data_IF_795160632853
#
_entry.id   IF_795160632853
#
_cell.length_a   1.000
_cell.length_b   1.000
_cell.length_c   1.000
_cell.angle_alpha   90.00
_cell.angle_beta   90.00
_cell.angle_gamma   90.00
#
_symmetry.space_group_name_H-M   'P 1'
#
loop_
_entity.id
_entity.type
_entity.pdbx_description
1 polymer ?
#
# COMPACT_ATOMS: atom_id res chain seq x y z
N UNK A 1 -28.87 16.40 44.45
CA UNK A 1 -28.06 15.31 44.02
C UNK A 1 -26.80 15.77 43.45
N UNK A 2 -25.86 15.88 44.39
CA UNK A 2 -24.14 15.89 44.30
C UNK A 2 -23.53 15.36 42.92
N UNK A 3 -23.45 16.46 42.32
CA UNK A 3 -22.69 16.10 40.89
C UNK A 3 -21.12 16.17 41.55
N UNK A 4 -20.76 14.79 41.19
CA UNK A 4 -19.79 14.63 42.12
C UNK A 4 -18.89 14.88 41.34
N UNK A 5 -17.35 15.65 41.43
CA UNK A 5 -16.02 16.43 41.33
C UNK A 5 -15.82 15.55 40.16
N UNK A 6 -16.08 15.22 38.63
CA UNK A 6 -14.94 14.50 37.82
C UNK A 6 -13.87 15.06 37.83
N UNK A 7 -12.41 14.42 38.46
CA UNK A 7 -11.21 14.91 38.46
C UNK A 7 -10.97 14.89 36.98
N UNK A 8 -10.16 15.83 36.27
CA UNK A 8 -9.97 16.73 35.12
C UNK A 8 -9.30 15.37 34.51
N UNK A 9 -8.06 14.52 35.52
CA UNK A 9 -7.47 13.75 34.57
C UNK A 9 -8.23 12.38 34.43
N UNK A 10 -9.93 12.02 34.87
CA UNK A 10 -10.62 11.24 34.70
C UNK A 10 -11.30 11.39 33.11
N UNK A 11 -11.33 12.44 32.84
CA UNK A 11 -12.16 13.05 31.27
C UNK A 11 -10.76 12.49 30.53
N UNK A 12 -9.57 12.18 30.44
CA UNK A 12 -8.66 11.74 29.66
C UNK A 12 -9.28 10.06 29.27
N UNK A 13 -9.38 9.34 29.92
CA UNK A 13 -9.79 8.15 30.12
C UNK A 13 -10.61 7.92 28.85
N UNK A 14 -11.74 8.94 27.79
CA UNK A 14 -12.06 9.36 27.23
C UNK A 14 -11.65 10.36 25.88
N UNK A 15 -12.10 9.74 24.56
CA UNK A 15 -12.86 10.91 23.60
C UNK A 15 -13.10 12.08 23.79
N UNK A 16 -12.56 13.19 23.96
CA UNK A 16 -13.29 14.44 24.05
C UNK A 16 -13.82 15.24 22.93
N UNK A 17 -14.06 14.46 22.32
CA UNK A 17 -15.01 14.41 20.91
C UNK A 17 -15.73 13.19 20.09
N UNK A 18 -16.76 13.82 19.54
CA UNK A 18 -17.43 12.37 18.96
C UNK A 18 -16.64 11.00 18.24
N UNK A 19 -15.47 11.84 17.87
CA UNK A 19 -14.64 10.35 16.91
C UNK A 19 -12.81 10.94 17.87
N UNK A 20 -12.17 9.57 17.58
CA UNK A 20 -10.74 9.91 17.99
C UNK A 20 -10.02 10.71 17.22
N UNK A 21 -9.73 11.88 17.87
CA UNK A 21 -8.97 13.24 17.05
C UNK A 21 -7.86 13.28 16.52
N UNK A 22 -7.28 12.15 17.44
CA UNK A 22 -5.60 11.69 17.36
C UNK A 22 -5.77 10.58 15.40
N UNK A 23 -6.86 10.38 15.30
CA UNK A 23 -6.82 9.18 14.02
C UNK A 23 -7.54 9.43 13.36
N UNK A 24 -8.79 10.76 13.48
CA UNK A 24 -9.78 11.54 12.64
C UNK A 24 -9.37 12.78 12.49
N UNK A 25 -9.56 13.28 11.03
CA UNK A 25 -9.28 14.73 10.90
C UNK A 25 -11.05 15.50 11.73
N UNK A 26 -10.90 16.56 11.60
CA UNK A 26 -12.31 17.23 12.37
C UNK A 26 -13.18 16.96 11.16
N UNK A 27 -13.61 16.30 10.45
CA UNK A 27 -14.60 15.92 10.03
C UNK A 27 -15.13 14.48 10.20
N UNK A 28 -14.17 13.74 11.01
CA UNK A 28 -14.59 12.40 11.46
C UNK A 28 -13.82 11.59 10.38
N UNK A 29 -13.43 11.83 9.00
CA UNK A 29 -12.69 11.17 8.35
C UNK A 29 -11.19 10.70 8.80
N UNK A 30 -10.66 9.64 8.55
CA UNK A 30 -9.45 8.54 9.05
C UNK A 30 -8.27 9.80 8.39
N UNK A 31 -7.37 9.76 9.41
CA UNK A 31 -6.07 10.42 9.31
C UNK A 31 -5.05 9.77 8.21
N UNK A 32 -5.34 9.92 6.89
CA UNK A 32 -4.37 8.79 5.95
C UNK A 32 -3.30 9.63 5.78
N UNK A 33 -2.14 8.79 5.55
CA UNK A 33 -0.77 9.09 5.67
C UNK A 33 -0.56 9.71 4.00
N UNK A 34 -0.06 11.35 4.42
CA UNK A 34 0.27 11.96 3.02
C UNK A 34 2.14 12.01 2.80
N UNK A 35 2.68 11.25 4.55
CA UNK A 35 4.21 10.98 4.32
C UNK A 35 4.87 9.64 3.66
N UNK A 36 3.51 8.34 3.60
CA UNK A 36 3.95 7.81 3.81
C UNK A 36 5.66 6.93 2.64
N UNK A 37 5.79 7.78 1.43
CA UNK A 37 7.16 7.70 1.37
C UNK A 37 8.37 8.25 2.11
N UNK A 38 8.34 8.79 3.17
CA UNK A 38 9.58 9.21 4.05
C UNK A 38 9.99 7.55 4.68
N UNK A 39 9.42 6.77 4.63
CA UNK A 39 9.68 5.30 5.26
C UNK A 39 10.80 4.50 3.97
N UNK A 40 10.34 4.79 3.03
CA UNK A 40 11.11 4.53 1.46
C UNK A 40 12.24 5.20 1.59
N UNK A 41 12.16 6.89 1.27
CA UNK A 41 13.20 7.66 1.64
C UNK A 41 14.48 7.52 2.74
N UNK A 42 13.63 6.70 3.74
CA UNK A 42 15.49 6.58 4.80
C UNK A 42 15.71 5.41 5.06
N UNK A 43 15.11 4.22 4.17
CA UNK A 43 15.37 3.00 3.49
C UNK A 43 16.43 3.10 2.64
N UNK A 44 15.94 3.30 1.59
CA UNK A 44 16.37 3.09 -0.13
C UNK A 44 17.81 3.21 -0.45
N UNK A 45 18.32 2.28 -0.62
CA UNK A 45 19.64 2.65 -0.89
C UNK A 45 19.93 2.27 -2.70
N UNK A 46 20.59 3.45 -3.10
CA UNK A 46 20.48 3.42 -4.67
C UNK A 46 21.65 2.73 -5.24
N UNK A 47 21.90 2.63 -6.66
CA UNK A 47 22.40 2.06 -7.10
C UNK A 47 22.69 2.74 -8.39
N UNK A 48 24.45 2.50 -8.96
CA UNK A 48 24.50 3.16 -10.41
C UNK A 48 23.54 2.18 -11.64
N UNK A 49 22.31 3.16 -12.12
CA UNK A 49 21.33 2.51 -13.84
C UNK A 49 22.70 2.01 -15.03
N UNK A 50 23.95 2.67 -15.00
CA UNK A 50 24.86 2.22 -16.21
C UNK A 50 24.77 1.09 -17.16
N UNK A 51 24.63 0.06 -16.80
CA UNK A 51 25.21 -1.19 -17.51
C UNK A 51 23.71 -2.51 -17.39
N UNK A 52 22.94 -2.03 -16.29
CA UNK A 52 22.09 -3.45 -15.70
C UNK A 52 21.02 -3.50 -16.95
N UNK A 53 21.06 -4.90 -17.48
CA UNK A 53 20.33 -5.35 -18.22
C UNK A 53 19.12 -6.17 -17.24
N UNK A 54 17.79 -5.83 -17.74
CA UNK A 54 17.39 -6.71 -16.66
C UNK A 54 16.35 -8.52 -17.91
N UNK A 55 16.25 -9.72 -17.44
CA UNK A 55 15.52 -10.08 -17.16
C UNK A 55 14.12 -10.41 -17.25
N UNK A 56 13.78 -9.56 -16.47
CA UNK A 56 12.67 -9.58 -16.14
C UNK A 56 11.93 -7.89 -15.69
N UNK A 57 10.56 -7.62 -16.27
CA UNK A 57 10.28 -6.15 -15.67
C UNK A 57 8.81 -6.65 -15.46
N UNK A 58 8.91 -6.27 -13.74
CA UNK A 58 7.41 -5.86 -13.11
C UNK A 58 7.11 -4.89 -13.06
N UNK A 59 5.80 -4.75 -13.84
CA UNK A 59 5.26 -3.11 -13.75
C UNK A 59 3.67 -2.78 -13.04
N UNK A 60 3.46 -2.27 -12.56
CA UNK A 60 2.02 -0.97 -11.90
C UNK A 60 1.97 -0.41 -12.83
N UNK A 61 0.44 -0.92 -13.61
CA UNK A 61 0.01 -0.47 -14.64
C UNK A 61 -1.03 0.84 -14.39
N UNK A 62 -1.27 0.97 -13.37
CA UNK A 62 -2.43 1.95 -12.46
C UNK A 62 -1.22 2.90 -12.53
N UNK A 63 0.25 2.95 -12.13
CA UNK A 63 0.69 3.85 -11.80
C UNK A 63 1.48 4.44 -12.73
N UNK A 64 1.84 3.41 -14.16
CA UNK A 64 2.14 3.97 -15.56
C UNK A 64 1.27 4.36 -16.17
N UNK A 65 -0.02 4.27 -16.09
CA UNK A 65 -1.24 4.82 -16.91
C UNK A 65 -1.64 6.18 -16.30
N UNK A 66 -0.69 6.64 -15.21
CA UNK A 66 -1.02 8.27 -14.45
C UNK A 66 0.07 8.71 -14.47
N UNK A 67 1.44 8.32 -14.92
CA UNK A 67 2.38 9.02 -15.14
C UNK A 67 3.53 8.77 -15.95
N UNK A 68 3.42 7.81 -16.73
CA UNK A 68 4.19 7.28 -18.07
C UNK A 68 3.96 7.36 -19.00
N UNK A 69 2.22 7.47 -18.95
CA UNK A 69 1.69 7.32 -20.60
C UNK A 69 0.98 8.92 -20.81
N UNK A 70 1.38 8.77 -21.92
CA UNK A 70 0.89 10.46 -22.26
C UNK A 70 -0.50 10.16 -23.03
N UNK A 71 -1.76 10.96 -22.13
CA UNK A 71 -3.02 10.39 -22.53
C UNK A 71 -3.67 11.88 -23.84
N UNK A 72 -3.95 11.09 -24.90
CA UNK A 72 -4.01 11.62 -26.14
C UNK A 72 -5.58 12.06 -26.01
N UNK A 73 -5.31 13.34 -25.72
CA UNK A 73 -6.69 13.98 -25.13
C UNK A 73 -7.63 14.25 -26.69
N UNK A 74 -8.96 13.89 -26.86
CA UNK A 74 -9.55 13.79 -28.15
C UNK A 74 -9.33 12.81 -29.11
N UNK A 75 -8.33 11.78 -28.68
CA UNK A 75 -8.23 11.12 -29.86
C UNK A 75 -8.94 9.98 -29.39
N UNK A 76 -9.38 8.85 -30.36
CA UNK A 76 -9.78 7.18 -29.81
C UNK A 76 -9.34 6.53 -28.61
N UNK A 77 -9.97 5.62 -27.90
CA UNK A 77 -9.49 4.83 -26.96
C UNK A 77 -8.35 4.05 -27.96
N UNK A 78 -8.40 4.09 -28.98
CA UNK A 78 -6.75 2.81 -29.57
C UNK A 78 -5.85 3.49 -29.44
N UNK A 79 -5.97 5.35 -29.41
CA UNK A 79 -4.88 5.76 -29.28
C UNK A 79 -4.12 5.69 -28.16
N UNK A 80 -4.53 5.30 -27.02
CA UNK A 80 -4.24 5.47 -26.19
C UNK A 80 -3.48 4.01 -25.99
N UNK A 81 -4.03 2.33 -26.02
CA UNK A 81 -3.33 1.59 -26.36
C UNK A 81 -2.29 1.72 -26.94
N UNK A 82 -2.08 2.14 -28.22
CA UNK A 82 -1.03 2.60 -29.24
C UNK A 82 -0.24 2.99 -27.75
N UNK A 83 -0.05 4.05 -27.74
CA UNK A 83 0.49 4.79 -26.49
C UNK A 83 1.25 3.52 -25.38
N UNK A 84 0.16 2.94 -24.83
CA UNK A 84 0.34 2.18 -23.93
C UNK A 84 1.11 0.78 -24.14
N UNK A 85 1.58 0.28 -25.85
CA UNK A 85 2.21 -0.68 -26.52
C UNK A 85 3.51 -0.40 -26.42
N UNK A 86 3.80 1.10 -27.37
CA UNK A 86 5.07 2.01 -27.38
C UNK A 86 5.80 2.12 -26.45
N UNK A 87 4.98 1.84 -25.06
CA UNK A 87 5.48 2.10 -23.69
C UNK A 87 6.44 0.80 -23.26
N UNK A 88 5.58 0.03 -23.58
CA UNK A 88 5.80 -1.39 -22.85
C UNK A 88 6.73 -2.43 -24.20
N UNK A 89 6.05 -2.25 -25.40
CA UNK A 89 7.15 -3.36 -26.34
C UNK A 89 8.27 -3.25 -26.41
N UNK A 90 9.43 -2.02 -26.41
CA UNK A 90 10.72 -2.02 -26.52
C UNK A 90 11.51 -2.60 -24.99
N UNK A 91 10.76 -3.35 -24.31
CA UNK A 91 10.79 -3.76 -23.05
C UNK A 91 11.12 -5.28 -23.39
N UNK A 92 10.05 -5.49 -24.17
CA UNK A 92 9.82 -6.97 -24.52
C UNK A 92 10.89 -7.26 -25.98
N UNK A 93 11.87 -6.49 -26.16
CA UNK A 93 12.83 -7.21 -27.00
C UNK A 93 13.98 -7.64 -25.99
N UNK A 94 14.33 -7.29 -24.66
CA UNK A 94 15.03 -8.02 -23.88
C UNK A 94 15.13 -8.64 -23.00
N UNK A 95 13.47 -8.23 -22.41
CA UNK A 95 12.82 -8.93 -21.01
C UNK A 95 11.77 -8.87 -21.22
N UNK A 96 11.19 -9.88 -19.73
CA UNK A 96 10.00 -10.44 -20.12
C UNK A 96 9.45 -9.74 -18.97
N UNK A 97 7.79 -8.84 -19.69
CA UNK A 97 7.17 -7.77 -18.95
C UNK A 97 5.95 -8.82 -18.44
N UNK A 98 6.14 -8.15 -16.86
CA UNK A 98 4.90 -8.43 -16.30
C UNK A 98 4.34 -7.11 -15.98
N UNK A 99 2.68 -7.20 -16.69
CA UNK A 99 2.28 -5.52 -16.35
C UNK A 99 0.64 -6.19 -15.33
N UNK A 100 0.27 -5.32 -14.23
CA UNK A 100 -0.31 -5.61 -13.09
C UNK A 100 -1.19 -4.62 -12.99
N UNK A 101 -2.57 -4.67 -13.18
CA UNK A 101 -3.40 -3.75 -13.19
C UNK A 101 -4.42 -4.13 -11.71
N UNK A 102 -4.81 -3.31 -11.32
CA UNK A 102 -5.75 -3.37 -9.55
C UNK A 102 -6.91 -4.08 -10.93
N UNK A 103 -7.39 -5.04 -9.71
CA UNK A 103 -9.19 -5.09 -9.69
C UNK A 103 -10.14 -4.51 -8.84
N UNK A 104 -11.07 -4.40 -9.36
CA UNK A 104 -11.74 -3.52 -8.91
C UNK A 104 -13.36 -4.17 -8.63
N UNK A 105 -13.68 -4.83 -7.37
CA UNK A 105 -15.10 -5.22 -6.47
C UNK A 105 -15.74 -3.87 -6.02
N UNK A 106 -17.07 -4.48 -6.26
CA UNK A 106 -17.67 -2.99 -5.00
C UNK A 106 -17.96 -3.11 -4.19
N UNK A 107 -17.20 -4.27 -3.46
CA UNK A 107 -17.26 -4.21 -2.01
C UNK A 107 -15.95 -4.12 -1.46
N UNK A 108 -15.00 -3.91 -2.11
CA UNK A 108 -13.41 -4.08 -1.70
C UNK A 108 -13.08 -2.87 -0.01
N UNK A 109 -12.56 -3.21 0.05
CA UNK A 109 -11.96 -2.61 1.81
C UNK A 109 -11.17 -1.24 1.54
N UNK A 110 -10.98 -1.04 0.34
CA UNK A 110 -10.50 0.90 -0.03
C UNK A 110 -11.51 1.26 -1.04
N UNK A 111 -13.09 0.41 -0.79
CA UNK A 111 -13.70 1.16 -1.41
C UNK A 111 -14.29 2.45 -1.21
N UNK A 112 -14.51 2.55 -0.10
CA UNK A 112 -14.25 4.00 1.39
C UNK A 112 -12.97 4.75 0.98
N UNK A 113 -12.22 4.54 0.98
CA UNK A 113 -11.21 5.14 1.03
C UNK A 113 -11.14 5.95 -1.09
N UNK A 114 -11.12 5.41 -1.72
CA UNK A 114 -11.61 5.61 -3.05
C UNK A 114 -12.57 6.39 -2.93
N UNK A 115 -13.86 6.47 -2.34
CA UNK A 115 -15.08 6.88 -2.30
C UNK A 115 -14.72 8.32 -1.78
N UNK A 116 -14.01 8.34 -0.52
CA UNK A 116 -13.94 9.83 0.27
C UNK A 116 -12.76 10.73 -0.46
N UNK A 117 -11.82 9.85 -1.49
CA UNK A 117 -10.97 10.85 -2.56
C UNK A 117 -11.26 10.74 -3.79
N UNK A 118 -12.92 10.46 -3.73
CA UNK A 118 -13.63 10.62 -5.57
C UNK A 118 -14.70 11.93 -5.22
N UNK A 119 -14.93 12.65 -4.30
CA UNK A 119 -15.93 13.57 -3.94
C UNK A 119 -16.79 14.67 -5.00
N UNK A 120 -16.82 13.45 -6.58
CA UNK A 120 -16.96 13.97 -7.43
C UNK A 120 -18.06 12.53 -8.22
N UNK A 121 -19.16 12.85 -8.67
CA UNK A 121 -19.40 11.99 -9.51
C UNK A 121 -18.77 11.88 -10.87
N UNK A 122 -18.47 10.77 -11.04
CA UNK A 122 -18.09 10.64 -12.59
C UNK A 122 -18.91 10.22 -13.07
N UNK A 123 -19.07 10.62 -14.65
CA UNK A 123 -20.14 9.84 -15.77
C UNK A 123 -19.50 8.70 -16.00
N UNK A 124 -20.84 8.04 -16.15
CA UNK A 124 -20.53 6.55 -16.49
C UNK A 124 -19.65 6.55 -18.44
N UNK A 125 -19.18 5.93 -18.51
CA UNK A 125 -18.79 5.84 -20.42
C UNK A 125 -18.82 4.65 -20.61
N UNK A 126 -19.68 4.13 -21.81
CA UNK A 126 -19.47 2.69 -22.34
C UNK A 126 -18.07 3.20 -23.55
N UNK A 127 -16.67 2.30 -23.12
CA UNK A 127 -15.64 2.41 -23.80
C UNK A 127 -15.62 1.63 -25.12
N UNK A 128 -14.96 1.88 -25.46
CA UNK A 128 -14.90 0.93 -27.28
C UNK A 128 -13.43 1.63 -27.58
N UNK A 129 -12.94 0.91 -28.52
CA UNK A 129 -11.33 1.04 -29.50
C UNK A 129 -12.01 2.17 -29.79
N UNK A 130 -12.63 2.73 -30.73
CA UNK A 130 -13.68 3.84 -31.53
C UNK A 130 -14.46 4.55 -30.86
N UNK A 131 -14.16 4.28 -29.17
CA UNK A 131 -14.77 5.66 -28.44
C UNK A 131 -13.78 6.98 -28.40
N UNK A 132 -14.01 8.30 -28.37
CA UNK A 132 -13.47 9.24 -28.39
C UNK A 132 -12.95 9.43 -26.79
N UNK A 133 -11.67 9.27 -26.18
CA UNK A 133 -10.96 9.09 -25.12
C UNK A 133 -11.62 10.41 -24.38
N UNK A 134 -12.05 10.01 -22.76
CA UNK A 134 -12.52 11.31 -22.31
C UNK A 134 -11.14 11.93 -21.20
N UNK A 135 -11.40 12.63 -20.50
CA UNK A 135 -10.48 13.22 -20.08
C UNK A 135 -9.35 12.01 -18.78
N UNK A 136 -8.49 12.04 -18.76
CA UNK A 136 -7.85 11.32 -17.96
C UNK A 136 -8.27 11.09 -16.33
N UNK A 137 -8.86 12.31 -15.65
CA UNK A 137 -9.56 12.05 -14.52
C UNK A 137 -11.14 12.04 -14.31
N UNK A 138 -11.43 11.77 -15.56
CA UNK A 138 -13.10 11.11 -15.96
C UNK A 138 -13.10 9.66 -15.93
N UNK A 139 -11.80 9.04 -16.73
CA UNK A 139 -11.78 7.85 -16.64
C UNK A 139 -11.21 7.62 -15.37
N UNK A 140 -9.95 7.43 -15.32
CA UNK A 140 -9.78 6.66 -13.62
C UNK A 140 -9.87 7.15 -12.55
N UNK A 141 -10.63 8.37 -12.57
CA UNK A 141 -11.38 8.76 -11.24
C UNK A 141 -12.73 8.09 -11.55
N UNK A 142 -13.64 6.91 -12.45
CA UNK A 142 -14.37 6.26 -12.16
C UNK A 142 -13.81 4.62 -12.33
N UNK A 143 -14.33 4.05 -10.73
CA UNK A 143 -14.07 2.40 -11.20
C UNK A 143 -14.31 1.90 -12.15
N UNK A 144 -15.77 2.41 -12.59
CA UNK A 144 -16.22 1.04 -13.81
C UNK A 144 -15.72 1.65 -15.12
N UNK A 145 -15.50 3.19 -15.25
CA UNK A 145 -14.86 3.29 -16.36
C UNK A 145 -13.55 3.06 -16.37
N UNK A 146 -12.49 2.55 -15.42
CA UNK A 146 -11.02 2.59 -15.45
C UNK A 146 -11.06 0.82 -15.74
N UNK A 147 -12.06 0.16 -14.80
CA UNK A 147 -12.08 -1.45 -15.34
C UNK A 147 -11.93 -1.35 -16.74
N UNK A 148 -13.09 -1.01 -17.62
CA UNK A 148 -13.22 -1.17 -19.09
C UNK A 148 -12.53 -0.72 -19.85
N UNK A 149 -11.31 0.71 -19.21
CA UNK A 149 -10.31 1.01 -20.62
C UNK A 149 -9.06 0.04 -19.94
N UNK A 150 -8.91 -0.71 -18.69
CA UNK A 150 -7.69 -1.76 -18.21
C UNK A 150 -8.28 -2.97 -19.26
N UNK A 151 -9.03 -3.64 -19.20
CA UNK A 151 -9.79 -4.73 -20.27
C UNK A 151 -9.12 -4.12 -21.63
N UNK A 152 -9.91 -3.07 -22.10
CA UNK A 152 -9.53 -2.71 -24.08
C UNK A 152 -7.80 -2.94 -23.99
N UNK A 153 -7.70 -2.28 -23.39
CA UNK A 153 -5.31 -1.80 -22.88
C UNK A 153 -4.74 -3.64 -23.20
N UNK A 154 -5.31 -4.43 -22.13
CA UNK A 154 -5.06 -5.96 -21.90
C UNK A 154 -5.29 -6.30 -23.48
N UNK A 155 -6.42 -6.38 -23.56
CA UNK A 155 -6.74 -7.01 -24.72
C UNK A 155 -6.11 -6.84 -26.49
N UNK A 156 -6.29 -5.42 -26.10
CA UNK A 156 -5.36 -4.47 -27.26
C UNK A 156 -3.61 -4.88 -27.37
N UNK A 157 -3.09 -4.60 -26.18
CA UNK A 157 -1.42 -5.17 -25.68
C UNK A 157 -1.54 -6.76 -26.33
N UNK A 158 -2.09 -7.45 -25.68
CA UNK A 158 -2.02 -8.79 -26.21
C UNK A 158 -2.20 -9.42 -27.65
N UNK A 159 -3.58 -8.80 -28.37
CA UNK A 159 -3.52 -8.55 -29.40
C UNK A 159 -2.04 -8.22 -30.52
N UNK A 160 -1.87 -7.04 -30.12
CA UNK A 160 -0.63 -6.84 -30.62
C UNK A 160 0.11 -7.04 -30.62
N UNK A 161 0.57 -7.35 -29.54
CA UNK A 161 2.29 -8.70 -28.77
C UNK A 161 1.99 -10.07 -29.55
N UNK A 162 0.66 -10.67 -30.21
CA UNK A 162 0.72 -11.39 -30.67
C UNK A 162 1.47 -12.02 -32.18
N UNK A 163 0.58 -10.55 -32.88
CA UNK A 163 1.00 -10.52 -33.99
C UNK A 163 2.58 -9.89 -34.33
N UNK A 164 2.99 -9.23 -33.40
CA UNK A 164 4.83 -9.17 -33.45
C UNK A 164 5.43 -10.35 -33.11
N UNK A 165 4.95 -11.35 -32.49
CA UNK A 165 5.47 -12.30 -31.98
C UNK A 165 6.68 -12.47 -31.39
N UNK A 166 6.90 -11.48 -30.40
CA UNK A 166 7.92 -11.58 -29.59
C UNK A 166 8.61 -12.76 -29.25
N UNK A 167 9.88 -12.66 -29.00
CA UNK A 167 10.62 -13.98 -28.05
C UNK A 167 10.60 -13.86 -26.60
N UNK A 168 10.53 -12.98 -26.07
CA UNK A 168 9.57 -12.46 -24.61
C UNK A 168 8.25 -12.27 -24.54
N UNK A 169 7.87 -12.92 -23.51
CA UNK A 169 6.65 -12.97 -22.59
C UNK A 169 6.36 -11.71 -22.07
N UNK A 170 4.96 -11.33 -22.72
CA UNK A 170 4.35 -10.14 -22.00
C UNK A 170 3.24 -11.27 -21.36
N UNK A 171 3.47 -10.65 -19.61
CA UNK A 171 2.39 -11.73 -18.69
C UNK A 171 1.30 -10.22 -18.44
N UNK A 172 0.40 -10.27 -18.66
CA UNK A 172 -1.03 -9.53 -18.58
C UNK A 172 -1.90 -9.46 -17.11
N UNK A 173 -1.70 -9.04 -15.80
CA UNK A 173 -3.16 -8.88 -14.97
C UNK A 173 -4.04 -8.08 -14.71
N UNK A 174 -5.03 -8.48 -14.74
CA UNK A 174 -6.45 -7.53 -15.71
C UNK A 174 -7.38 -7.99 -14.80
N UNK A 175 -9.20 -7.69 -14.74
CA UNK A 175 -9.52 -8.18 -14.12
C UNK A 175 -9.89 -9.18 -13.87
N UNK A 176 -9.31 -10.22 -14.64
CA UNK A 176 -9.73 -11.58 -14.04
C UNK A 176 -8.69 -12.32 -13.57
N UNK A 177 -8.73 -12.90 -12.49
CA UNK A 177 -8.30 -14.04 -11.56
C UNK A 177 -6.66 -14.30 -12.23
N UNK A 178 -7.28 -14.85 -13.43
CA UNK A 178 -6.12 -16.07 -13.98
C UNK A 178 -5.03 -14.81 -15.04
N UNK A 179 -4.30 -14.44 -15.03
CA UNK A 179 -3.25 -13.63 -15.73
C UNK A 179 -3.26 -14.29 -17.46
N UNK A 180 -2.96 -13.51 -18.18
CA UNK A 180 -2.49 -13.79 -19.95
C UNK A 180 -1.58 -13.81 -20.14
N UNK A 181 -0.98 -14.76 -20.60
CA UNK A 181 0.35 -14.74 -21.55
C UNK A 181 0.88 -14.60 -22.76
N UNK A 182 1.34 -13.43 -23.16
CA UNK A 182 1.63 -13.89 -25.01
C UNK A 182 2.80 -14.22 -25.01
N UNK A 183 3.52 -15.12 -25.92
CA UNK A 183 5.01 -15.58 -25.88
C UNK A 183 5.11 -16.07 -27.64
N UNK A 184 5.83 -15.77 -28.47
CA UNK A 184 5.79 -16.08 -30.04
C UNK A 184 5.01 -16.17 -30.55
N UNK A 185 3.82 -15.24 -30.37
CA UNK A 185 2.44 -15.21 -31.21
C UNK A 185 1.89 -16.26 -30.64
N UNK A 186 2.04 -17.15 -29.40
CA UNK A 186 0.95 -17.74 -28.38
C UNK A 186 0.87 -17.23 -27.32
N UNK A 187 -0.68 -17.17 -27.39
CA UNK A 187 -1.68 -16.37 -25.84
C UNK A 187 -2.07 -17.96 -25.52
N UNK A 188 -1.35 -18.12 -24.07
CA UNK A 188 -1.61 -18.69 -22.50
C UNK A 188 -2.32 -18.04 -21.58
N UNK A 189 -3.40 -19.07 -20.43
CA UNK A 189 -4.15 -18.56 -19.44
C UNK A 189 -2.52 -19.46 -18.20
N UNK A 190 -2.65 -18.40 -17.13
CA UNK A 190 -1.17 -18.58 -16.34
C UNK A 190 -2.08 -19.19 -15.16
N UNK A 191 -2.64 -20.26 -15.34
CA UNK A 191 -3.29 -21.19 -13.94
C UNK A 191 -2.40 -20.88 -12.59
N UNK A 192 -1.08 -21.15 -12.94
CA UNK A 192 -0.12 -21.01 -11.52
C UNK A 192 0.16 -19.44 -11.07
N UNK A 193 -0.01 -18.63 -11.72
CA UNK A 193 -0.20 -17.07 -11.49
C UNK A 193 -1.60 -16.50 -10.96
N UNK A 194 -2.65 -17.64 -10.86
CA UNK A 194 -4.40 -17.21 -10.38
C UNK A 194 -3.91 -16.66 -9.08
N UNK A 195 -4.65 -15.51 -9.31
CA UNK A 195 -4.91 -15.19 -7.76
C UNK A 195 -7.15 -13.91 -7.76
N UNK A 196 -6.63 -14.01 -6.45
CA UNK A 196 -8.38 -13.16 -6.30
C UNK A 196 -7.96 -11.94 -5.38
N UNK A 197 -6.26 -11.66 -5.15
CA UNK A 197 -6.05 -10.30 -4.82
C UNK A 197 -6.78 -9.38 -5.42
N UNK A 198 -7.03 -8.50 -4.83
CA UNK A 198 -7.38 -6.84 -5.58
C UNK A 198 -6.72 -5.75 -6.21
N UNK A 199 -5.44 -5.54 -5.45
CA UNK A 199 -4.43 -4.52 -5.36
C UNK A 199 -3.50 -5.44 -5.89
N UNK A 200 -2.84 -4.46 -6.52
CA UNK A 200 -1.76 -4.48 -7.65
C UNK A 200 -0.36 -4.31 -6.76
N UNK A 201 -0.55 -3.74 -5.49
CA UNK A 201 0.81 -3.68 -4.14
C UNK A 201 1.43 -5.25 -4.19
N UNK A 202 -0.63 -6.01 -3.88
CA UNK A 202 -0.18 -7.34 -3.09
C UNK A 202 0.04 -8.83 -4.17
N UNK A 203 -0.86 -8.24 -5.36
CA UNK A 203 0.10 -9.15 -6.54
C UNK A 203 1.33 -8.98 -7.40
N UNK A 204 2.14 -7.91 -7.39
CA UNK A 204 3.43 -7.65 -7.65
C UNK A 204 4.19 -8.52 -6.98
N UNK A 205 4.37 -8.88 -5.72
CA UNK A 205 5.12 -9.85 -5.50
C UNK A 205 5.21 -11.44 -5.37
N UNK A 206 3.96 -12.10 -6.20
CA UNK A 206 3.96 -13.56 -7.05
C UNK A 206 4.33 -13.63 -8.53
N UNK A 207 4.28 -12.35 -8.89
CA UNK A 207 4.89 -12.04 -10.11
C UNK A 207 5.91 -11.91 -10.07
N UNK A 208 6.87 -11.24 -9.08
CA UNK A 208 8.63 -11.22 -8.81
C UNK A 208 8.81 -12.50 -8.21
N UNK A 209 8.23 -13.34 -7.31
CA UNK A 209 8.46 -14.79 -7.18
C UNK A 209 7.96 -15.43 -8.75
N UNK A 210 7.30 -15.34 -9.43
CA UNK A 210 7.07 -16.33 -10.43
C UNK A 210 7.99 -16.12 -11.31
N UNK A 211 9.13 -14.82 -11.72
CA UNK A 211 10.39 -14.23 -12.27
C UNK A 211 11.67 -14.92 -11.68
N UNK A 212 11.50 -14.89 -10.61
CA UNK A 212 12.53 -15.63 -9.43
C UNK A 212 12.40 -17.15 -9.32
N UNK A 213 11.42 -18.06 -9.62
CA UNK A 213 11.42 -19.22 -9.87
C UNK A 213 11.54 -19.75 -11.22
N UNK A 214 11.31 -19.13 -12.30
CA UNK A 214 11.61 -19.22 -13.89
C UNK A 214 13.35 -18.68 -13.67
N UNK A 215 13.81 -18.78 -12.98
CA UNK A 215 15.61 -18.27 -13.09
C UNK A 215 15.84 -17.03 -13.23
N UNK A 216 15.06 -16.22 -13.46
CA UNK A 216 15.57 -14.70 -13.75
C UNK A 216 16.30 -13.93 -12.32
N UNK A 217 17.26 -13.86 -13.25
CA UNK A 217 18.58 -13.24 -12.01
C UNK A 217 18.65 -11.33 -11.98
N UNK A 218 18.13 -10.94 -12.62
CA UNK A 218 17.91 -9.65 -12.58
C UNK A 218 16.97 -9.08 -13.04
N UNK A 219 15.78 -8.48 -11.80
CA UNK A 219 14.48 -8.08 -11.83
C UNK A 219 14.08 -6.61 -11.80
N UNK A 220 13.72 -5.85 -12.45
CA UNK A 220 13.42 -4.56 -12.38
C UNK A 220 11.78 -4.60 -11.84
N UNK A 221 11.10 -3.65 -10.94
CA UNK A 221 10.01 -3.14 -10.51
C UNK A 221 9.72 -1.59 -10.84
N UNK A 222 8.80 -1.55 -11.64
CA UNK A 222 8.71 -0.07 -12.02
C UNK A 222 7.45 -0.17 -10.98
N UNK A 223 7.39 0.77 -10.25
CA UNK A 223 6.52 1.38 -9.09
C UNK A 223 6.97 2.49 -8.35
N UNK A 224 6.08 3.28 -8.00
CA UNK A 224 6.71 3.88 -7.54
C UNK A 224 6.00 4.35 -5.45
N UNK A 225 4.79 3.54 -5.27
CA UNK A 225 4.62 2.80 -3.97
C UNK A 225 5.60 2.26 -3.28
N UNK A 226 5.26 2.89 -2.16
CA UNK A 226 6.22 2.56 -0.45
C UNK A 226 5.58 1.30 0.02
N UNK A 227 4.59 0.71 -0.22
CA UNK A 227 3.49 -0.12 0.04
C UNK A 227 3.74 -1.23 -0.55
N UNK A 228 4.58 -1.29 -1.95
CA UNK A 228 5.35 -2.36 -2.81
C UNK A 228 6.42 -2.38 -2.12
N UNK A 229 7.23 -1.52 -1.94
CA UNK A 229 8.61 -1.57 -1.70
C UNK A 229 8.75 -1.96 -0.24
N UNK A 230 7.75 -1.69 0.61
CA UNK A 230 7.78 -2.33 2.25
C UNK A 230 7.78 -3.93 1.81
N UNK A 231 6.53 -4.35 0.92
CA UNK A 231 6.77 -5.70 1.10
C UNK A 231 7.35 -6.26 0.35
N UNK A 232 8.23 -6.14 -0.59
CA UNK A 232 9.30 -6.65 -1.70
C UNK A 232 10.18 -6.62 -0.44
N UNK A 233 10.82 -5.91 0.27
CA UNK A 233 11.64 -6.00 0.91
C UNK A 233 11.50 -7.13 2.24
N UNK A 234 10.76 -7.00 2.91
CA UNK A 234 9.95 -8.01 3.56
C UNK A 234 10.22 -9.36 3.04
N UNK A 235 9.63 -9.47 2.12
CA UNK A 235 9.47 -11.26 1.43
C UNK A 235 11.56 -11.43 0.83
N UNK A 236 12.05 -9.94 -0.14
CA UNK A 236 13.37 -10.19 -0.37
C UNK A 236 13.87 -11.52 1.21
N UNK A 237 14.13 -10.91 2.17
CA UNK A 237 14.40 -11.70 3.14
C UNK A 237 14.20 -12.83 3.80
N UNK A 238 12.24 -12.73 3.98
CA UNK A 238 11.49 -13.90 4.28
C UNK A 238 11.92 -15.23 3.69
N UNK A 239 11.88 -15.02 2.21
CA UNK A 239 11.84 -16.39 1.36
C UNK A 239 13.51 -16.81 0.90
N UNK A 240 14.24 -15.52 1.63
CA UNK A 240 15.35 -16.09 1.05
C UNK A 240 16.08 -15.25 -0.37
N UNK A 241 15.69 -14.39 -1.74
CA UNK A 241 15.23 -14.32 -2.54
C UNK A 241 17.15 -14.24 -2.28
N UNK A 242 17.48 -15.03 -4.13
CA UNK A 242 19.07 -14.57 -4.24
C UNK A 242 19.15 -13.46 -5.66
N UNK A 243 17.61 -13.62 -6.86
CA UNK A 243 18.04 -12.57 -7.42
C UNK A 243 18.19 -10.99 -7.29
N UNK A 244 18.97 -10.44 -8.13
CA UNK A 244 19.05 -8.73 -8.05
C UNK A 244 17.88 -8.06 -8.15
N UNK A 245 16.67 -7.80 -7.05
CA UNK A 245 15.67 -6.68 -7.25
C UNK A 245 15.57 -5.54 -7.24
N UNK A 246 15.66 -4.82 -8.19
CA UNK A 246 15.84 -3.26 -7.93
C UNK A 246 14.55 -2.39 -8.54
N UNK A 247 13.99 -1.33 -7.61
CA UNK A 247 12.47 -0.49 -8.26
C UNK A 247 13.15 0.64 -8.15
N UNK A 248 12.10 1.03 -9.29
CA UNK A 248 12.51 2.26 -10.33
C UNK A 248 11.06 2.74 -10.26
N UNK A 249 11.17 4.44 -10.19
CA UNK A 249 9.50 5.22 -10.31
C UNK A 249 9.27 5.80 -12.07
N UNK A 250 8.43 6.40 -12.27
CA UNK A 250 8.02 6.42 -13.28
C UNK A 250 8.68 7.59 -14.07
N UNK A 251 9.31 9.00 -13.00
CA UNK A 251 10.17 9.73 -13.42
C UNK A 251 11.55 9.51 -14.38
N UNK A 252 11.21 10.72 -15.00
CA UNK A 252 12.54 10.44 -16.24
C UNK A 252 14.04 10.70 -15.31
N UNK A 253 14.75 10.37 -15.04
CA UNK A 253 15.98 10.00 -14.09
C UNK A 253 15.98 9.66 -13.02
N UNK A 254 15.32 8.51 -12.61
CA UNK A 254 14.86 8.25 -11.02
C UNK A 254 16.28 7.30 -10.82
N UNK A 255 16.96 6.92 -9.92
CA UNK A 255 17.83 6.23 -9.61
C UNK A 255 16.99 4.55 -9.26
N UNK A 256 18.24 3.73 -9.97
CA UNK A 256 17.67 2.28 -9.18
C UNK A 256 17.71 1.98 -7.29
N UNK A 257 16.80 1.97 -6.91
CA UNK A 257 16.72 1.22 -5.82
C UNK A 257 17.07 -0.04 -5.63
N UNK A 258 18.34 -0.67 -5.32
CA UNK A 258 18.43 -1.73 -4.64
C UNK A 258 17.85 -2.97 -3.95
N UNK A 259 16.97 -3.36 -3.69
CA UNK A 259 16.12 -4.47 -2.79
C UNK A 259 17.48 -5.20 -1.86
N UNK A 260 18.13 -5.46 -2.95
CA UNK A 260 19.22 -6.23 -1.74
C UNK A 260 19.96 -5.72 -0.80
N UNK A 261 20.49 -4.60 -1.38
CA UNK A 261 21.46 -3.80 -0.13
C UNK A 261 20.80 -2.66 0.49
N UNK A 262 19.46 -2.63 0.52
CA UNK A 262 18.29 -2.27 1.51
C UNK A 262 18.57 -3.05 2.67
N UNK A 263 18.02 -4.36 2.42
CA UNK A 263 17.29 -5.69 3.47
C UNK A 263 18.98 -5.58 3.92
N UNK A 264 20.02 -5.57 3.47
CA UNK A 264 21.39 -5.95 3.95
C UNK A 264 22.09 -4.73 4.87
N UNK A 265 21.41 -3.53 4.86
CA UNK A 265 21.83 -2.39 5.49
C UNK A 265 21.16 -2.17 6.40
N UNK A 266 19.72 -2.90 6.51
CA UNK A 266 19.03 -2.58 7.24
C UNK A 266 18.35 -4.23 8.03
N UNK A 267 18.79 -5.14 8.26
CA UNK A 267 18.34 -6.05 8.65
C UNK A 267 17.73 -6.40 9.85
N UNK A 268 18.09 -5.39 10.77
CA UNK A 268 17.31 -5.17 12.46
C UNK A 268 15.77 -5.17 12.21
N UNK A 269 15.74 -4.24 11.09
CA UNK A 269 14.18 -3.36 11.02
C UNK A 269 12.87 -4.62 9.92
N UNK A 270 14.09 -5.07 8.94
CA UNK A 270 12.96 -5.82 7.79
C UNK A 270 12.15 -6.99 8.28
N UNK A 271 12.43 -7.77 9.22
CA UNK A 271 11.38 -8.71 9.83
C UNK A 271 10.39 -7.98 10.48
N UNK A 272 10.03 -7.04 10.76
CA UNK A 272 8.99 -5.74 11.20
C UNK A 272 8.22 -5.07 10.54
N UNK A 273 9.25 -4.48 9.55
CA UNK A 273 9.26 -3.68 8.71
C UNK A 273 7.41 -3.13 7.82
N UNK A 274 6.68 -4.24 7.93
CA UNK A 274 5.37 -4.21 7.54
C UNK A 274 4.72 -3.96 8.25
N UNK A 275 5.08 -4.58 9.72
CA UNK A 275 4.17 -3.92 11.17
C UNK A 275 4.24 -2.79 11.30
N UNK A 276 5.57 -2.14 11.85
CA UNK A 276 5.96 -0.19 11.50
C UNK A 276 5.41 0.23 10.84
N UNK A 277 4.93 -0.05 9.56
CA UNK A 277 4.36 0.46 8.64
C UNK A 277 2.83 0.81 8.65
N UNK A 278 2.23 0.04 8.59
CA UNK A 278 0.76 -0.19 9.18
C UNK A 278 0.55 0.28 9.99
N UNK A 279 1.30 -0.43 11.14
CA UNK A 279 0.45 0.25 12.80
C UNK A 279 0.59 2.12 12.77
N UNK A 280 1.60 2.90 11.70
CA UNK A 280 2.00 4.28 11.70
C UNK A 280 1.25 4.70 10.89
N UNK A 281 0.56 3.83 9.95
CA UNK A 281 -0.30 4.45 9.03
C UNK A 281 -0.30 3.99 7.30
N UNK A 282 -0.96 3.48 6.94
CA UNK A 282 -1.04 2.99 5.36
C UNK A 282 -2.40 3.68 4.76
N UNK A 283 -2.02 2.87 3.15
CA UNK A 283 -3.58 3.51 2.57
C UNK A 283 -5.23 3.06 3.33
N UNK A 284 -5.11 1.98 3.86
CA UNK A 284 -6.14 1.41 4.73
C UNK A 284 -5.72 1.55 6.35
N UNK A 285 -5.25 1.93 7.02
CA UNK A 285 -4.94 2.10 8.25
C UNK A 285 -4.31 3.83 8.87
N UNK A 286 -5.36 4.62 9.37
CA UNK A 286 -5.11 5.53 9.72
C UNK A 286 -3.76 6.21 10.76
N UNK A 287 -2.94 7.12 10.21
CA UNK A 287 -2.01 7.77 10.79
C UNK A 287 -2.27 8.20 12.02
N UNK A 288 -1.79 7.91 13.36
CA UNK A 288 -1.67 8.93 14.76
C UNK A 288 -1.44 10.30 13.96
N UNK A 289 -1.88 11.08 14.54
CA UNK A 289 -1.41 12.44 14.85
C UNK A 289 0.10 12.98 14.92
N UNK A 290 0.97 13.28 14.00
CA UNK A 290 1.97 13.86 14.63
C UNK A 290 3.02 11.91 14.81
N UNK A 291 2.48 11.39 14.64
CA UNK A 291 3.45 10.17 14.38
C UNK A 291 4.06 9.23 12.95
N UNK A 292 4.89 10.13 12.72
CA UNK A 292 5.48 9.80 11.17
C UNK A 292 6.55 8.37 11.38
N UNK A 293 6.65 8.17 9.67
CA UNK A 293 7.19 7.12 9.47
C UNK A 293 9.09 6.69 10.60
N UNK A 294 9.95 7.98 10.70
CA UNK A 294 11.22 8.00 10.97
C UNK A 294 10.94 7.70 13.33
N UNK A 295 9.91 7.74 13.35
CA UNK A 295 9.65 7.64 14.90
C UNK A 295 8.76 6.17 14.97
N UNK A 296 8.35 5.61 14.04
CA UNK A 296 8.02 3.84 13.42
C UNK A 296 9.21 3.24 13.66
N UNK A 297 10.25 3.66 12.31
CA UNK A 297 11.65 2.69 12.44
C UNK A 297 12.08 2.92 13.84
N UNK A 298 12.23 3.94 14.20
CA UNK A 298 13.10 4.42 15.82
C UNK A 298 12.35 3.44 16.87
N UNK A 299 11.05 3.35 17.17
CA UNK A 299 10.48 2.27 18.05
C UNK A 299 10.73 0.63 17.55
N UNK A 300 10.44 0.74 16.18
CA UNK A 300 10.38 -1.21 15.94
C UNK A 300 11.85 -1.65 15.63
N UNK A 301 12.95 -0.70 15.70
CA UNK A 301 14.76 -0.89 16.51
C UNK A 301 14.19 -1.93 18.20
N UNK A 302 13.52 -0.63 18.71
CA UNK A 302 13.74 -0.92 20.06
C UNK A 302 12.58 -1.87 20.40
N UNK A 303 11.82 -2.38 20.05
CA UNK A 303 10.52 -2.58 20.19
C UNK A 303 9.55 -3.64 19.42
N UNK A 304 10.70 -4.86 18.54
CA UNK A 304 10.44 -5.48 17.98
C UNK A 304 8.84 -6.56 18.01
N UNK A 305 8.41 -6.35 16.90
CA UNK A 305 7.05 -6.75 16.65
C UNK A 305 6.85 -8.25 15.84
N UNK A 306 7.24 -8.85 17.02
CA UNK A 306 7.76 -10.73 16.51
C UNK A 306 6.54 -10.84 16.65
N UNK A 307 5.53 -11.01 18.18
CA UNK A 307 4.12 -11.33 17.90
C UNK A 307 3.14 -10.67 17.32
N UNK A 308 3.23 -9.31 17.13
CA UNK A 308 2.30 -8.83 16.27
C UNK A 308 2.52 -9.69 14.92
N UNK A 309 3.46 -10.25 14.26
CA UNK A 309 3.27 -11.01 13.11
C UNK A 309 3.13 -12.01 12.88
N UNK A 310 3.00 -12.54 13.83
CA UNK A 310 2.79 -14.32 13.81
C UNK A 310 1.45 -14.60 13.78
N UNK A 311 0.93 -15.47 12.87
CA UNK A 311 -0.53 -15.90 12.65
C UNK A 311 -1.27 -16.33 14.04
N UNK A 312 -0.39 -16.78 14.47
CA UNK A 312 -0.64 -17.87 15.83
C UNK A 312 -1.25 -17.29 17.02
N UNK A 313 -0.48 -16.08 17.24
CA UNK A 313 -0.34 -15.39 18.51
C UNK A 313 -1.87 -14.73 18.54
N UNK A 314 -2.13 -15.02 20.24
CA UNK A 314 -3.23 -14.94 20.62
C UNK A 314 -3.21 -13.36 20.62
N UNK A 315 -5.27 -12.97 20.75
CA UNK A 315 -5.19 -11.21 20.32
C UNK A 315 -4.59 -10.82 22.06
N UNK A 316 -4.51 -11.25 23.09
CA UNK A 316 -4.21 -10.60 24.07
C UNK A 316 -2.28 -10.32 23.59
N UNK A 317 -1.33 -11.52 23.21
CA UNK A 317 -0.08 -11.22 22.43
C UNK A 317 0.44 -10.33 21.73
N UNK A 318 -0.22 -10.19 20.37
CA UNK A 318 -0.32 -8.91 19.57
C UNK A 318 -0.54 -7.61 20.09
N UNK A 319 -1.64 -7.91 20.97
CA UNK A 319 -2.00 -6.56 20.97
C UNK A 319 -1.12 -5.41 22.32
N UNK A 320 -0.64 -6.35 23.56
CA UNK A 320 0.33 -5.92 24.17
C UNK A 320 1.44 -5.30 23.49
N UNK A 321 2.02 -6.17 22.89
CA UNK A 321 3.16 -6.15 21.89
C UNK A 321 2.85 -4.92 20.76
N UNK A 322 1.91 -4.83 20.75
CA UNK A 322 0.91 -3.60 19.46
C UNK A 322 1.17 -2.19 20.12
N UNK A 323 0.63 -2.40 21.38
CA UNK A 323 0.60 -1.08 22.59
C UNK A 323 1.88 -0.40 23.00
N UNK A 324 2.59 -1.57 23.38
CA UNK A 324 3.97 -1.11 23.90
C UNK A 324 4.71 -0.32 22.54
N UNK A 325 4.61 -1.00 21.30
CA UNK A 325 4.93 -0.39 20.15
C UNK A 325 4.56 1.59 19.95
N UNK A 326 3.19 1.40 20.30
CA UNK A 326 2.58 2.82 20.01
C UNK A 326 3.07 3.65 20.90
N UNK A 327 3.08 3.22 22.56
CA UNK A 327 3.64 3.77 23.98
C UNK A 327 5.21 4.74 23.21
N UNK A 328 5.98 3.70 22.70
CA UNK A 328 6.94 3.83 22.20
C UNK A 328 7.64 4.81 21.16
N UNK A 329 6.69 5.15 20.49
CA UNK A 329 6.65 6.15 19.45
C UNK A 329 5.70 7.12 19.67
N UNK A 330 4.83 7.37 21.56
CA UNK A 330 4.42 8.76 21.88
C UNK A 330 5.81 9.24 22.44
N UNK A 331 7.03 7.98 22.66
CA UNK A 331 7.75 8.14 24.23
C UNK A 331 7.87 7.96 25.12
N UNK A 332 6.97 7.17 25.21
CA UNK A 332 5.84 6.48 26.84
C UNK A 332 6.43 4.76 26.91
N UNK A 333 6.51 4.17 27.81
CA UNK A 333 7.02 2.86 28.20
C UNK A 333 5.81 2.09 29.00
N UNK A 334 4.11 2.54 29.20
CA UNK A 334 3.33 2.04 29.96
C UNK A 334 2.58 1.13 28.51
N UNK A 335 1.64 0.81 28.81
CA UNK A 335 0.86 0.25 27.82
C UNK A 335 -0.81 0.10 27.58
N UNK A 336 -0.86 0.98 28.47
CA UNK A 336 -1.91 1.60 29.04
C UNK A 336 -1.86 2.85 28.32
N UNK A 337 -3.12 3.16 27.14
CA UNK A 337 -3.23 4.42 26.16
C UNK A 337 -3.60 5.61 27.42
N UNK A 338 -4.54 5.30 28.04
CA UNK A 338 -5.28 6.19 28.86
C UNK A 338 -4.02 6.81 30.13
N UNK A 339 -2.66 6.08 30.53
CA UNK A 339 -1.84 6.50 31.54
C UNK A 339 -1.02 7.37 30.18
N UNK A 340 -0.59 7.08 29.22
CA UNK A 340 -0.02 7.65 28.28
C UNK A 340 -0.59 8.99 28.18
N UNK A 341 -1.79 9.14 27.75
CA UNK A 341 -2.56 10.21 27.52
C UNK A 341 -2.22 10.97 28.78
N UNK A 342 -2.20 10.66 30.31
CA UNK A 342 -1.84 11.96 31.12
C UNK A 342 -0.31 12.18 31.59
N UNK A 343 0.39 11.73 31.45
CA UNK A 343 1.83 11.25 31.50
C UNK A 343 1.89 12.61 30.16
N UNK A 344 1.12 12.47 29.14
CA UNK A 344 1.98 13.32 28.10
C UNK A 344 1.18 15.04 27.98
N UNK A 345 -0.45 15.05 28.68
CA UNK A 345 -0.42 16.11 29.00
C UNK A 345 -0.43 16.83 30.05
N UNK A 346 0.24 16.33 31.08
CA UNK A 346 0.97 16.59 32.61
C UNK A 346 2.57 17.52 31.73
N UNK A 347 3.12 16.65 30.96
CA UNK A 347 4.67 17.20 30.08
C UNK A 347 4.22 18.20 29.22
N UNK A 348 3.23 18.41 28.83
CA UNK A 348 2.30 19.67 27.84
C UNK A 348 2.13 20.93 28.95
N UNK A 349 1.27 20.20 29.88
CA UNK A 349 0.97 21.44 30.78
C UNK A 349 2.15 21.90 31.77
N UNK A 350 3.17 21.83 31.73
CA UNK A 350 4.12 21.95 32.56
C UNK A 350 4.91 23.04 31.71
N UNK A 351 5.08 22.33 30.08
CA UNK A 351 6.45 22.80 29.12
C UNK A 351 5.74 24.23 28.78
N UNK A 352 4.54 24.00 28.43
CA UNK A 352 3.90 25.20 27.56
C UNK A 352 3.58 26.31 28.67
N UNK A 353 4.14 27.21 28.67
CA UNK A 353 3.51 28.48 28.91
C UNK A 353 2.14 28.60 28.48
N UNK A 354 1.20 28.66 29.32
CA UNK A 354 -0.45 28.86 29.20
C UNK A 354 -0.37 29.67 27.89
N UNK A 355 -0.48 29.08 26.74
CA UNK A 355 -1.18 30.14 25.69
C UNK A 355 -1.98 29.78 25.90
N UNK A 356 -3.57 31.02 25.37
CA UNK A 356 -4.45 30.77 24.85
C UNK A 356 -5.24 29.95 24.17
N UNK A 357 -4.33 29.03 23.63
CA UNK A 357 -4.48 28.22 22.66
C UNK A 357 -5.13 26.43 23.84
N UNK A 358 -4.89 26.59 24.54
CA UNK A 358 -4.71 25.08 25.38
C UNK A 358 -3.95 24.02 24.37
N UNK A 359 -3.57 22.74 24.93
CA UNK A 359 -3.50 21.49 24.66
C UNK A 359 -4.29 20.72 23.54
N UNK A 360 -3.54 21.07 22.31
CA UNK A 360 -4.27 20.46 21.24
C UNK A 360 -3.84 18.98 21.81
N UNK A 361 -5.59 18.16 22.13
CA UNK A 361 -5.82 17.16 22.16
C UNK A 361 -5.51 15.89 21.36
N UNK A 362 -5.60 16.51 19.80
CA UNK A 362 -5.03 15.26 18.62
C UNK A 362 -3.80 14.84 18.62
N UNK A 363 -2.54 15.71 19.81
CA UNK A 363 -1.32 15.05 20.19
C UNK A 363 -1.71 14.01 21.09
N UNK A 364 -2.41 13.66 21.88
CA UNK A 364 -2.50 12.44 22.80
C UNK A 364 -2.53 11.15 21.75
N UNK A 365 -2.62 10.36 22.53
CA UNK A 365 -2.53 8.43 21.77
C UNK A 365 -3.93 8.77 22.03
N UNK A 366 -4.73 7.69 21.17
CA UNK A 366 -6.40 7.66 21.06
C UNK A 366 -6.49 6.72 21.99
N UNK A 367 -7.60 6.61 22.56
CA UNK A 367 -8.17 5.81 24.25
C UNK A 367 -7.96 4.43 24.10
N UNK A 368 -7.54 3.82 24.52
CA UNK A 368 -7.40 2.23 24.85
C UNK A 368 -8.25 1.42 23.71
N UNK A 369 -9.66 1.65 24.07
CA UNK A 369 -10.26 1.12 23.12
C UNK A 369 -10.41 1.58 22.13
N UNK A 370 -10.26 2.61 21.50
CA UNK A 370 -9.82 3.52 19.68
C UNK A 370 -8.56 2.79 19.49
N UNK A 371 -7.41 2.81 20.30
CA UNK A 371 -6.07 2.12 19.74
C UNK A 371 -6.16 0.62 19.15
N UNK A 372 -7.02 -0.20 20.12
CA UNK A 372 -7.34 -1.80 20.07
C UNK A 372 -7.91 -1.74 19.07
N UNK A 373 -9.09 -1.02 18.16
CA UNK A 373 -9.51 -1.17 16.98
C UNK A 373 -8.23 -0.69 16.13
N UNK A 374 -7.82 0.19 16.11
CA UNK A 374 -6.62 0.33 15.10
C UNK A 374 -5.79 -0.68 14.84
N UNK A 375 -5.25 -1.50 16.23
CA UNK A 375 -4.05 -2.27 16.03
C UNK A 375 -5.27 -3.42 15.08
N UNK A 376 -6.02 -3.65 15.50
CA UNK A 376 -7.04 -4.79 14.90
C UNK A 376 -6.87 -4.80 13.44
N UNK A 377 -7.39 -3.46 12.90
CA UNK A 377 -7.14 -3.08 11.70
C UNK A 377 -5.90 -3.24 11.23
N UNK A 378 -4.82 -2.52 11.71
CA UNK A 378 -3.34 -2.75 11.17
C UNK A 378 -2.96 -4.59 11.32
N UNK A 379 -3.61 -5.47 12.36
CA UNK A 379 -3.23 -6.71 12.09
C UNK A 379 -4.08 -7.57 10.49
N UNK A 380 -5.78 -7.30 10.71
CA UNK A 380 -5.74 -7.42 9.24
C UNK A 380 -5.18 -7.00 8.36
N UNK A 381 -4.32 -5.62 7.95
CA UNK A 381 -3.90 -5.11 6.90
C UNK A 381 -2.57 -6.11 6.55
N UNK A 382 -1.96 -6.18 8.13
CA UNK A 382 -0.45 -7.79 7.63
C UNK A 382 -1.24 -8.67 7.25
N UNK A 383 -2.13 -9.54 7.64
CA UNK A 383 -2.30 -10.62 7.43
C UNK A 383 -2.82 -10.59 5.60
N UNK A 384 -3.04 -10.08 5.28
CA UNK A 384 -3.64 -9.49 3.54
C UNK A 384 -2.23 -9.73 2.67
N UNK A 385 -1.15 -8.46 4.12
CA UNK A 385 0.02 -8.99 3.05
C UNK A 385 1.01 -9.93 2.85
N UNK A 386 0.58 -10.59 4.04
CA UNK A 386 1.34 -12.07 4.43
C UNK A 386 1.32 -13.08 3.53
N UNK A 387 -0.32 -12.82 2.86
CA UNK A 387 -0.64 -13.73 2.08
C UNK A 387 -0.19 -13.37 0.57
N UNK A 388 0.64 -12.55 -0.19
CA UNK A 388 0.78 -11.75 -0.84
C UNK A 388 1.12 -12.54 -2.04
N UNK A 389 2.07 -13.91 -1.34
CA UNK A 389 2.37 -15.11 -2.05
C UNK A 389 1.46 -16.23 -2.29
N UNK A 390 0.37 -16.02 -1.64
CA UNK A 390 -1.21 -17.06 -1.54
C UNK A 390 -2.14 -16.49 -2.62
N UNK A 391 -2.55 -17.36 -3.26
CA UNK A 391 -3.64 -17.38 -4.73
C UNK A 391 -4.97 -16.65 -3.94
N UNK A 392 -5.13 -16.40 -2.77
CA UNK A 392 -5.93 -15.78 -2.49
C UNK A 392 -5.72 -15.31 -0.88
N UNK A 393 -6.45 -14.01 -0.36
CA UNK A 393 -6.62 -13.65 0.76
C UNK A 393 -6.99 -14.61 1.59
N UNK A 394 -6.37 -14.17 2.78
CA UNK A 394 -7.16 -15.00 3.74
C UNK A 394 -8.66 -14.77 4.09
N UNK A 395 -9.21 -15.74 4.46
CA UNK A 395 -10.95 -16.04 4.76
C UNK A 395 -10.94 -14.98 5.66
N UNK A 396 -11.11 -13.77 6.02
CA UNK A 396 -11.34 -13.59 7.12
C UNK A 396 -12.51 -12.02 7.16
N UNK A 397 -13.27 -12.03 7.93
CA UNK A 397 -14.60 -11.31 8.06
C UNK A 397 -14.36 -9.67 8.09
N UNK A 398 -13.81 -8.97 6.74
CA UNK A 398 -13.87 -7.24 7.21
C UNK A 398 -14.50 -6.61 7.96
N UNK A 399 -16.03 -7.16 8.35
CA UNK A 399 -17.11 -6.55 8.88
C UNK A 399 -16.47 -6.85 10.38
N UNK A 400 -15.90 -7.39 10.55
CA UNK A 400 -15.53 -7.76 12.20
C UNK A 400 -14.92 -6.65 12.93
N UNK A 401 -14.13 -6.19 11.72
CA UNK A 401 -12.66 -5.16 11.77
C UNK A 401 -12.82 -4.13 11.17
N UNK A 402 -13.89 -3.49 10.79
CA UNK A 402 -13.56 -2.03 10.06
C UNK A 402 -15.42 -1.27 10.11
N UNK A 403 -15.73 -2.16 11.49
CA UNK A 403 -17.23 -1.31 11.96
C UNK A 403 -17.01 -0.65 12.57
N UNK A 404 -16.07 0.42 12.98
CA UNK A 404 -16.04 0.79 14.53
C UNK A 404 -15.71 2.67 14.38
N UNK A 405 -15.71 3.11 12.83
CA UNK A 405 -15.39 4.64 13.04
C UNK A 405 -16.51 5.39 11.92
N UNK A 406 -17.95 4.26 11.44
CA UNK A 406 -19.06 5.02 11.13
C UNK A 406 -20.12 4.93 12.23
N UNK A 407 -20.46 6.12 13.13
CA UNK A 407 -21.19 6.10 14.22
C UNK A 407 -22.86 6.20 13.77
N UNK A 408 -23.23 5.06 14.48
CA UNK A 408 -24.74 5.06 14.04
C UNK A 408 -25.39 6.40 13.72
#
# INVERSE_FOLDING_TARGET
MSIGQIETMDLLNYELSPFPTSLCNDSGLPHYTTTKSDLKNLLKVFVSNRSIKFDSIVIDGNAMLYSAIYWPKGAEVKKLVEAVSAYIFPFLKESDVYLIFDRYHDFSIKSDTRKSRQGMFFKEHKLQLTTQLPSREAVLGSTKNKTQLIELISMGLLSMAKSQSFERKLVVTSAKPDPIQCQRGLIIVRQDLRTTHEEADVIIPMQVESAISEGKKDIAIHCDDTDVFVLICHLYQKQEWKSNIFMKGFAKNTDLISIQKTVETHTDIMPYLPACHILTGCDTVPQMFRIGKKKALTAGRKMPLKRFKRRESTEAEYMAEAKAFVASCYGCTTTSSSENRKIIWEKKAVTQKITSKGIDLKSLPPTDECLELNIQRARFQLMLWDSSLDGSPPNLDPTKVFFLFIGN
#
